data_IF_262477451298
#
_entry.id   IF_262477451298
#
_cell.length_a   1.000
_cell.length_b   1.000
_cell.length_c   1.000
_cell.angle_alpha   90.00
_cell.angle_beta   90.00
_cell.angle_gamma   90.00
#
_symmetry.space_group_name_H-M   'P 1'
#
loop_
_entity.id
_entity.type
_entity.pdbx_description
1 polymer ?
#
# COMPACT_ATOMS: atom_id res chain seq x y z
N UNK A 1 21.17 -1.93 -20.14
CA UNK A 1 21.00 -1.23 -18.66
C UNK A 1 22.85 -1.51 -18.32
N UNK A 2 23.38 -0.66 -17.83
CA UNK A 2 24.60 -0.39 -17.05
C UNK A 2 24.57 -0.50 -15.58
N UNK A 3 25.48 -1.56 -14.78
CA UNK A 3 25.24 -1.57 -13.23
C UNK A 3 25.77 -0.48 -13.00
N UNK A 4 24.84 -0.92 -12.05
CA UNK A 4 25.08 0.35 -10.24
C UNK A 4 26.79 0.52 -9.91
N UNK A 5 26.67 1.58 -9.49
CA UNK A 5 28.16 1.61 -8.89
C UNK A 5 28.47 1.01 -7.06
N UNK A 6 29.52 0.67 -6.96
CA UNK A 6 29.28 0.13 -5.36
C UNK A 6 28.50 0.66 -4.68
N UNK A 7 28.58 2.73 -4.51
CA UNK A 7 28.73 3.51 -3.88
C UNK A 7 27.10 3.55 -3.66
N UNK A 8 26.88 3.42 -4.96
CA UNK A 8 24.92 3.59 -5.15
C UNK A 8 24.41 2.31 -4.73
N UNK A 9 24.93 1.35 -4.76
CA UNK A 9 24.19 -0.07 -3.96
C UNK A 9 24.18 -0.08 -2.26
N UNK A 10 25.37 1.07 -1.69
CA UNK A 10 25.42 0.78 -0.22
C UNK A 10 23.82 1.93 -0.09
N UNK A 11 24.14 3.18 -0.78
CA UNK A 11 23.02 3.88 -0.61
C UNK A 11 21.42 3.12 -0.97
N UNK A 12 21.14 2.46 -1.88
CA UNK A 12 20.40 1.37 -2.13
C UNK A 12 19.64 0.96 -0.90
N UNK A 13 20.88 -0.05 -0.57
CA UNK A 13 20.67 -0.64 0.41
C UNK A 13 20.62 -0.10 1.99
N UNK A 14 20.62 1.10 2.38
CA UNK A 14 20.44 2.09 3.59
C UNK A 14 18.53 2.38 3.27
N UNK A 15 18.46 2.64 2.01
CA UNK A 15 17.10 2.89 2.14
C UNK A 15 16.26 1.96 2.13
N UNK A 16 16.73 1.06 1.65
CA UNK A 16 15.66 -0.12 1.21
C UNK A 16 15.41 -0.39 3.17
N UNK A 17 16.49 -0.46 3.96
CA UNK A 17 16.65 -0.74 5.45
C UNK A 17 15.70 0.20 5.95
N UNK A 18 15.99 1.51 5.81
CA UNK A 18 14.97 2.59 6.35
C UNK A 18 13.81 2.29 5.79
N UNK A 19 13.07 1.62 5.04
CA UNK A 19 11.34 1.48 4.70
C UNK A 19 11.05 0.12 5.23
N UNK A 20 10.32 0.06 6.05
CA UNK A 20 9.72 -1.17 6.47
C UNK A 20 8.23 -1.67 5.49
N UNK A 21 7.86 -0.83 4.14
CA UNK A 21 7.39 -0.87 2.95
C UNK A 21 7.39 0.06 2.36
N UNK A 22 7.19 -0.29 0.88
CA UNK A 22 7.52 0.19 -0.72
C UNK A 22 6.13 0.58 -1.09
N UNK A 23 5.07 -0.36 -0.83
CA UNK A 23 4.24 -0.48 -1.45
C UNK A 23 3.23 1.24 -1.26
N UNK A 24 2.74 1.38 -2.26
CA UNK A 24 1.70 2.93 -1.80
C UNK A 24 2.37 4.09 -1.63
N UNK A 25 4.16 3.80 -1.76
CA UNK A 25 4.93 5.27 -2.25
C UNK A 25 5.13 5.72 -3.39
N UNK A 26 4.47 6.55 -3.80
CA UNK A 26 3.92 7.71 -5.04
C UNK A 26 5.91 7.86 -4.83
N UNK A 27 6.41 8.29 -4.28
CA UNK A 27 7.76 9.19 -4.47
C UNK A 27 9.03 8.04 -3.33
N UNK A 28 9.01 7.33 -3.46
CA UNK A 28 10.17 6.83 -2.77
C UNK A 28 11.60 7.39 -2.72
N UNK A 29 11.79 7.74 -3.38
CA UNK A 29 13.43 8.43 -3.61
C UNK A 29 12.42 9.98 -4.38
N UNK A 30 12.72 11.07 -3.45
CA UNK A 30 12.85 12.80 -3.71
C UNK A 30 13.46 12.47 -4.37
N UNK A 31 13.17 13.77 -5.45
CA UNK A 31 13.60 14.30 -6.57
C UNK A 31 15.17 15.07 -6.55
N UNK A 32 15.64 15.22 -5.29
CA UNK A 32 17.53 15.38 -4.98
C UNK A 32 18.19 14.29 -4.63
N UNK A 33 17.36 12.81 -4.52
CA UNK A 33 18.15 11.65 -4.47
C UNK A 33 18.81 11.89 -4.82
N UNK A 34 20.40 11.09 -4.91
CA UNK A 34 20.97 10.70 -5.98
C UNK A 34 20.70 9.26 -6.65
N UNK A 35 20.18 8.88 -6.17
CA UNK A 35 19.61 7.25 -7.16
C UNK A 35 18.29 7.54 -8.27
N UNK A 36 17.76 8.90 -8.07
CA UNK A 36 17.02 9.45 -8.74
C UNK A 36 16.87 9.30 -10.45
N UNK A 37 15.78 8.14 -10.78
CA UNK A 37 16.04 7.92 -12.18
C UNK A 37 17.40 6.80 -13.05
N UNK A 38 17.62 6.47 -11.88
CA UNK A 38 18.44 5.22 -11.94
C UNK A 38 18.13 4.02 -11.15
N UNK A 39 17.05 4.57 -10.27
CA UNK A 39 16.73 3.41 -9.54
C UNK A 39 14.89 3.48 -9.63
N UNK A 40 14.59 2.70 -9.66
CA UNK A 40 12.93 2.85 -9.98
C UNK A 40 12.02 1.42 -9.19
N UNK A 41 11.44 1.63 -8.75
CA UNK A 41 10.62 0.58 -7.89
C UNK A 41 9.71 0.03 -8.99
N UNK A 42 9.59 -1.43 -9.10
CA UNK A 42 8.55 -1.66 -9.54
C UNK A 42 7.46 -2.69 -8.80
N UNK A 43 6.39 -2.06 -8.62
CA UNK A 43 5.11 -2.53 -7.99
C UNK A 43 4.87 -3.89 -8.50
N UNK A 44 5.17 -4.90 -7.40
CA UNK A 44 4.68 -6.19 -7.79
C UNK A 44 3.51 -6.96 -7.15
N UNK A 45 2.52 -5.55 -7.15
CA UNK A 45 1.09 -5.78 -6.82
C UNK A 45 -0.17 -5.68 -7.93
N UNK A 46 -0.53 -6.79 -8.26
CA UNK A 46 -1.95 -6.45 -8.90
C UNK A 46 -2.76 -5.93 -7.88
N UNK A 47 -4.51 -5.97 -8.77
CA UNK A 47 -5.57 -6.53 -7.92
C UNK A 47 -5.73 -8.34 -7.50
N UNK A 48 -4.85 -9.05 -8.01
CA UNK A 48 -5.21 -10.19 -7.50
C UNK A 48 -4.97 -10.73 -6.40
N UNK A 49 -4.02 -10.17 -5.67
CA UNK A 49 -3.62 -10.40 -4.64
C UNK A 49 -3.76 -9.18 -3.45
N UNK A 50 -3.96 -9.61 -1.99
CA UNK A 50 -4.03 -8.37 -0.95
C UNK A 50 -2.51 -8.02 -0.80
N UNK A 51 -2.24 -6.96 -0.70
CA UNK A 51 -0.91 -6.21 -0.11
C UNK A 51 -0.30 -6.67 0.76
N UNK A 52 -0.71 -7.30 1.70
CA UNK A 52 -0.34 -8.11 2.65
C UNK A 52 -0.78 -7.32 4.41
N UNK A 53 -1.57 -8.35 5.25
CA UNK A 53 -1.81 -7.53 6.66
C UNK A 53 -0.64 -7.03 7.40
N UNK A 54 0.25 -6.98 7.02
CA UNK A 54 1.41 -6.27 7.52
C UNK A 54 1.46 -4.83 7.97
N UNK A 55 0.92 -4.76 6.53
CA UNK A 55 1.15 -2.89 6.16
C UNK A 55 -0.11 -2.24 6.78
N UNK A 56 -1.15 -2.66 7.24
CA UNK A 56 -2.22 -2.47 7.90
C UNK A 56 -2.74 -3.08 9.33
N UNK A 57 -1.68 -4.06 9.80
CA UNK A 57 -1.32 -4.52 11.16
C UNK A 57 -0.69 -3.84 11.81
N UNK A 58 0.24 -3.21 11.00
CA UNK A 58 1.07 -1.93 11.76
C UNK A 58 0.59 -0.62 12.29
N UNK A 59 1.14 -0.34 13.35
CA UNK A 59 0.31 1.09 14.20
C UNK A 59 0.42 2.32 14.04
N UNK A 60 1.90 2.40 12.84
CA UNK A 60 1.96 3.61 11.93
C UNK A 60 0.77 4.22 11.34
N UNK A 61 0.41 5.57 11.77
CA UNK A 61 -0.57 6.29 10.50
C UNK A 61 0.24 6.62 9.57
N UNK A 62 -0.67 5.79 8.36
CA UNK A 62 -0.19 5.33 7.10
C UNK A 62 -1.15 6.58 6.64
N UNK A 63 -0.99 6.93 5.29
CA UNK A 63 -2.04 7.14 4.26
C UNK A 63 -3.26 5.56 3.80
N UNK A 64 -4.61 5.77 3.81
CA UNK A 64 -5.07 4.53 3.25
C UNK A 64 -4.65 4.17 1.91
N UNK A 65 -4.41 3.01 1.58
CA UNK A 65 -4.46 2.46 0.41
C UNK A 65 -5.63 1.54 0.34
N UNK A 66 -5.64 1.14 -1.15
CA UNK A 66 -6.78 -0.03 -1.81
C UNK A 66 -6.07 -1.30 -1.02
N UNK A 67 -6.60 -2.02 -0.43
CA UNK A 67 -6.27 -3.22 0.01
C UNK A 67 -6.17 -4.07 -0.97
N UNK A 68 -5.62 -4.37 -1.79
CA UNK A 68 -5.37 -4.84 -3.06
C UNK A 68 -4.34 -4.50 -4.03
N UNK A 69 -4.81 -3.69 -4.44
CA UNK A 69 -3.08 -2.83 -5.95
C UNK A 69 -2.36 -1.69 -4.80
N UNK A 70 -2.78 -1.37 -3.53
CA UNK A 70 -1.88 -0.75 -2.65
C UNK A 70 -1.72 1.13 -3.41
N UNK A 71 -2.45 1.55 -4.43
CA UNK A 71 -2.87 3.21 -5.17
C UNK A 71 -3.71 3.39 -3.51
N UNK A 72 -3.36 5.00 -3.66
CA UNK A 72 -4.08 5.49 -2.71
C UNK A 72 -5.23 6.31 -3.62
N UNK A 73 -5.26 5.95 -4.84
CA UNK A 73 -5.90 7.19 -5.94
C UNK A 73 -7.43 6.32 -5.73
N UNK A 74 -8.66 7.17 -6.25
CA UNK A 74 -10.18 6.49 -6.34
C UNK A 74 -10.30 5.59 -5.91
N UNK A 75 -10.09 5.72 -4.41
CA UNK A 75 -10.86 5.13 -3.15
C UNK A 75 -12.23 5.13 -3.44
N UNK A 76 -12.89 4.76 -3.57
CA UNK A 76 -14.46 4.29 -3.23
C UNK A 76 -14.81 4.50 -1.60
N UNK A 77 -15.91 4.95 -1.54
CA UNK A 77 -16.28 5.06 0.04
C UNK A 77 -16.98 4.12 0.35
N UNK A 78 -16.61 3.52 1.63
CA UNK A 78 -17.84 2.28 1.98
C UNK A 78 -19.06 2.53 2.63
N UNK A 79 -20.04 1.94 2.35
CA UNK A 79 -21.29 2.27 2.85
C UNK A 79 -21.37 2.63 4.02
N UNK A 80 -22.01 2.99 5.04
CA UNK A 80 -22.70 3.00 6.45
C UNK A 80 -22.50 1.96 7.22
N UNK A 81 -23.27 0.79 6.76
CA UNK A 81 -23.62 -0.57 7.15
C UNK A 81 -22.03 -1.42 7.40
N UNK A 82 -20.94 -1.20 6.55
CA UNK A 82 -20.28 -2.26 6.50
C UNK A 82 -19.23 -1.30 7.66
N UNK A 83 -18.88 0.34 7.73
CA UNK A 83 -18.34 0.99 8.58
C UNK A 83 -18.92 0.88 10.25
N UNK A 84 -20.37 0.76 10.43
CA UNK A 84 -21.18 -0.21 11.59
C UNK A 84 -20.61 -1.35 11.93
N UNK A 85 -21.25 -1.99 10.63
CA UNK A 85 -20.82 -3.10 11.15
C UNK A 85 -19.63 -4.32 12.06
N UNK A 86 -18.82 -3.75 11.37
CA UNK A 86 -17.13 -4.17 11.68
C UNK A 86 -16.13 -3.47 12.17
N UNK A 87 -14.95 -4.34 12.82
CA UNK A 87 -14.00 -3.09 13.25
C UNK A 87 -13.44 -2.48 12.78
N UNK A 88 -13.14 -3.18 11.54
CA UNK A 88 -11.89 -2.67 10.36
C UNK A 88 -12.73 -3.07 9.22
N UNK A 89 -12.72 -1.63 8.02
CA UNK A 89 -12.70 -1.87 6.55
C UNK A 89 -11.84 -1.45 6.02
N UNK A 90 -11.50 -2.24 5.09
CA UNK A 90 -9.98 -1.65 4.27
C UNK A 90 -10.46 -1.37 3.50
N UNK A 91 -9.63 -0.01 2.72
CA UNK A 91 -9.98 0.36 1.50
C UNK A 91 -9.98 -0.29 0.30
N UNK A 92 -10.54 0.49 -0.16
CA UNK A 92 -11.00 -0.43 -2.08
C UNK A 92 -10.90 0.58 -3.22
N UNK A 93 -10.37 0.87 -4.34
CA UNK A 93 -10.35 1.34 -5.22
C UNK A 93 -11.42 1.24 -6.46
N UNK A 94 -11.92 1.84 -7.16
CA UNK A 94 -13.18 1.95 -8.27
C UNK A 94 -12.33 0.39 -9.32
N UNK A 95 -11.11 0.80 -9.68
CA UNK A 95 -10.00 -0.13 -10.95
C UNK A 95 -10.49 -2.01 -9.92
N UNK A 96 -10.16 -2.32 -8.57
CA UNK A 96 -10.38 -3.64 -8.33
C UNK A 96 -11.49 -4.07 -7.97
N UNK A 97 -13.01 -2.64 -7.55
CA UNK A 97 -13.99 -2.64 -7.56
C UNK A 97 -14.17 -3.55 -9.41
N UNK A 98 -14.37 -2.93 -10.02
CA UNK A 98 -14.89 -3.12 -11.12
C UNK A 98 -14.01 -4.14 -11.93
N UNK A 99 -12.89 -4.99 -11.07
CA UNK A 99 -11.99 -5.96 -11.79
C UNK A 99 -13.24 -7.18 -10.34
N UNK A 100 -14.00 -6.93 -10.02
CA UNK A 100 -14.80 -7.88 -8.80
C UNK A 100 -14.41 -7.85 -7.96
N UNK A 101 -13.47 -7.34 -6.97
CA UNK A 101 -13.29 -7.05 -5.58
C UNK A 101 -14.39 -6.08 -5.11
N UNK A 102 -14.60 -6.88 -3.57
CA UNK A 102 -15.10 -5.72 -2.69
C UNK A 102 -14.38 -5.41 -1.32
N UNK A 103 -14.91 -4.92 -0.93
CA UNK A 103 -13.81 -4.60 0.59
C UNK A 103 -13.78 -5.37 1.75
N UNK A 104 -12.62 -5.89 1.60
CA UNK A 104 -11.96 -6.84 2.51
C UNK A 104 -12.59 -6.23 4.21
N UNK A 105 -13.21 -6.84 4.83
CA UNK A 105 -13.57 -6.48 6.07
C UNK A 105 -12.77 -7.66 7.29
N UNK A 106 -12.83 -6.75 8.38
CA UNK A 106 -12.02 -7.46 9.27
C UNK A 106 -13.17 -8.15 10.69
N UNK A 107 -13.04 -8.35 11.69
CA UNK A 107 -14.29 -8.79 12.61
C UNK A 107 -15.23 -8.20 12.62
N UNK A 108 -16.35 -8.97 12.81
CA UNK A 108 -17.94 -8.09 12.92
C UNK A 108 -17.93 -7.69 14.62
N UNK A 109 -18.33 -6.02 14.57
CA UNK A 109 -18.49 -6.23 15.42
C UNK A 109 -19.83 -6.57 16.49
N UNK A 110 -19.40 -7.00 17.70
CA UNK A 110 -20.47 -7.43 18.29
C UNK A 110 -22.10 -6.67 18.70
N UNK A 111 -23.28 -6.64 18.21
CA UNK A 111 -24.04 -5.72 18.87
C UNK A 111 -24.07 -6.22 20.41
N UNK A 112 -23.77 -4.60 20.85
CA UNK A 112 -24.00 -4.04 22.55
C UNK A 112 -25.35 -4.05 22.38
N UNK A 113 -25.58 -5.36 22.85
CA UNK A 113 -27.71 -4.37 23.61
C UNK A 113 -27.72 -3.90 24.45
#
# INVERSE_FOLDING_TARGET
>A
MSALKKEQISTLQLKINDNDFTCGIEEWMPPSHELKGIVFIRQSLSCDSPIESGYYSNRLKKPPICYYCGKNNSLVEATDDLLHGYQSVYPLCSNCQLSGHSFHIGVRKKLVN
#
